data_IF_304161417766
#
_entry.id   IF_304161417766
#
_cell.length_a   1.000
_cell.length_b   1.000
_cell.length_c   1.000
_cell.angle_alpha   90.00
_cell.angle_beta   90.00
_cell.angle_gamma   90.00
#
_symmetry.space_group_name_H-M   'P 1'
#
loop_
_entity.id
_entity.type
_entity.pdbx_description
1 polymer ?
#
# COMPACT_ATOMS: atom_id res chain seq x y z
N UNK A 1 -14.62 11.85 13.79
CA UNK A 1 -13.69 12.45 12.73
C UNK A 1 -12.70 11.74 11.97
N UNK A 2 -11.88 10.77 12.65
CA UNK A 2 -11.20 9.75 12.33
C UNK A 2 -11.47 8.45 11.37
N UNK A 3 -12.68 8.40 11.03
CA UNK A 3 -13.20 7.17 9.84
C UNK A 3 -13.02 8.43 8.25
N UNK A 4 -13.24 9.65 8.88
CA UNK A 4 -12.78 10.28 6.97
C UNK A 4 -11.87 10.31 6.34
N UNK A 5 -10.62 10.09 7.72
CA UNK A 5 -8.94 10.07 6.91
C UNK A 5 -8.86 8.62 6.25
N UNK A 6 -9.64 7.79 6.64
CA UNK A 6 -9.67 6.17 6.61
C UNK A 6 -9.94 5.85 4.99
N UNK A 7 -11.08 6.50 3.87
CA UNK A 7 -11.16 6.46 2.86
C UNK A 7 -10.71 7.67 2.18
N UNK A 8 -10.05 6.88 0.68
CA UNK A 8 -9.85 8.13 0.14
C UNK A 8 -11.02 8.54 -0.86
N UNK A 9 -10.69 10.45 -0.89
CA UNK A 9 -11.85 10.93 -1.52
C UNK A 9 -12.05 11.03 -2.97
N UNK A 10 -11.01 10.66 -3.41
CA UNK A 10 -11.27 10.31 -5.13
C UNK A 10 -10.48 9.15 -5.32
N UNK A 11 -11.60 8.11 -6.76
CA UNK A 11 -10.96 7.13 -7.25
C UNK A 11 -10.51 7.73 -8.87
N UNK A 12 -9.52 6.84 -8.93
CA UNK A 12 -8.95 7.25 -10.31
C UNK A 12 -8.94 5.97 -10.96
N UNK A 13 -9.36 6.43 -12.15
CA UNK A 13 -9.69 4.99 -13.06
C UNK A 13 -8.76 5.23 -14.44
N UNK A 14 -7.55 4.28 -14.17
CA UNK A 14 -6.70 4.11 -15.50
C UNK A 14 -6.81 2.54 -16.56
N UNK A 15 -6.37 2.87 -17.29
CA UNK A 15 -6.52 1.43 -18.15
C UNK A 15 -5.12 0.89 -17.91
N UNK A 16 -5.05 -0.74 -17.75
CA UNK A 16 -4.38 -1.21 -17.70
C UNK A 16 -2.60 -1.18 -18.48
N UNK A 17 -3.04 -0.50 -19.79
CA UNK A 17 -2.13 -0.88 -20.62
C UNK A 17 -1.53 0.69 -20.62
N UNK A 18 -2.24 1.91 -20.30
CA UNK A 18 -1.37 2.92 -19.46
C UNK A 18 -0.70 2.90 -18.28
N UNK A 19 -1.37 2.34 -17.25
CA UNK A 19 -0.51 1.75 -15.87
C UNK A 19 0.62 1.07 -16.39
N UNK A 20 0.48 0.46 -17.07
CA UNK A 20 1.78 -0.51 -17.85
C UNK A 20 3.20 0.82 -18.16
N UNK A 21 2.84 1.17 -18.87
CA UNK A 21 3.84 2.33 -19.34
C UNK A 21 4.35 3.30 -18.69
N UNK A 22 3.21 3.85 -17.55
CA UNK A 22 3.78 4.43 -16.68
C UNK A 22 4.81 3.88 -15.72
N UNK A 23 4.35 2.75 -15.00
CA UNK A 23 5.17 1.75 -14.60
C UNK A 23 6.74 1.66 -15.13
N UNK A 24 7.10 1.50 -16.11
CA UNK A 24 8.27 1.22 -17.01
C UNK A 24 8.58 2.70 -17.19
N UNK A 25 8.08 3.45 -17.50
CA UNK A 25 9.20 5.36 -17.22
C UNK A 25 9.55 5.56 -15.96
N UNK A 26 8.60 4.96 -15.03
CA UNK A 26 9.05 5.16 -13.14
C UNK A 26 10.29 4.33 -13.07
N UNK A 27 10.27 2.88 -13.36
CA UNK A 27 11.47 2.00 -12.87
C UNK A 27 12.80 2.48 -13.67
N UNK A 28 12.20 3.11 -14.75
CA UNK A 28 13.68 3.47 -15.87
C UNK A 28 14.07 4.76 -15.04
N UNK A 29 13.17 6.03 -14.46
CA UNK A 29 13.42 7.36 -13.51
C UNK A 29 14.70 6.76 -12.11
N UNK A 30 13.90 5.23 -11.34
CA UNK A 30 14.55 4.90 -10.60
C UNK A 30 15.87 4.12 -10.71
N UNK A 31 16.02 3.60 -12.05
CA UNK A 31 17.46 2.85 -12.19
C UNK A 31 18.53 4.19 -12.24
N UNK A 32 18.24 5.40 -13.26
CA UNK A 32 18.84 6.05 -13.33
C UNK A 32 19.59 7.37 -11.83
N UNK A 33 17.84 7.67 -11.04
CA UNK A 33 18.21 7.89 -9.36
C UNK A 33 19.47 7.09 -8.66
N UNK A 34 19.15 5.57 -8.51
CA UNK A 34 20.34 4.77 -8.24
C UNK A 34 22.00 4.82 -8.60
N UNK A 35 21.66 5.16 -9.77
CA UNK A 35 23.07 5.70 -10.32
C UNK A 35 23.99 6.55 -10.24
N UNK A 36 22.58 7.90 -9.45
CA UNK A 36 23.03 9.06 -8.78
C UNK A 36 23.31 8.77 -7.89
N UNK A 37 23.39 7.65 -6.94
CA UNK A 37 23.85 7.58 -5.46
C UNK A 37 22.10 8.11 -4.29
N UNK A 38 21.33 8.26 -5.45
CA UNK A 38 20.26 8.91 -4.60
C UNK A 38 19.13 7.72 -3.50
N UNK A 39 18.64 8.13 -2.83
CA UNK A 39 17.75 7.02 -2.17
C UNK A 39 16.59 6.97 -3.19
N UNK A 40 16.11 5.93 -3.38
CA UNK A 40 15.18 5.58 -4.21
C UNK A 40 14.30 4.99 -3.55
N UNK A 41 13.22 5.88 -3.28
CA UNK A 41 11.72 5.75 -2.85
C UNK A 41 10.77 4.93 -3.79
N UNK A 42 10.26 3.69 -3.48
CA UNK A 42 10.00 2.80 -3.97
C UNK A 42 8.17 3.27 -4.39
N UNK A 43 8.24 3.33 -5.23
CA UNK A 43 6.97 3.98 -6.16
C UNK A 43 6.11 3.09 -6.88
N UNK A 44 5.65 3.81 -8.08
CA UNK A 44 4.55 3.15 -8.97
C UNK A 44 5.74 2.01 -9.65
N UNK A 45 5.37 0.73 -9.78
CA UNK A 45 6.47 -0.18 -10.88
C UNK A 45 5.15 -1.15 -11.23
N UNK A 46 5.67 -1.60 -12.67
CA UNK A 46 5.25 -2.77 -13.66
C UNK A 46 5.13 -4.02 -12.23
N UNK A 47 5.88 -4.28 -11.82
CA UNK A 47 5.44 -5.44 -10.72
C UNK A 47 4.21 -5.29 -9.97
N UNK A 48 4.02 -4.01 -9.21
CA UNK A 48 2.97 -3.37 -8.29
C UNK A 48 1.67 -3.79 -9.39
N UNK A 49 1.48 -2.82 -10.48
CA UNK A 49 0.64 -2.79 -11.55
C UNK A 49 0.04 -4.25 -12.04
N UNK A 50 0.89 -5.28 -12.32
CA UNK A 50 0.46 -6.48 -12.64
C UNK A 50 -0.07 -7.10 -11.67
N UNK A 51 0.20 -7.12 -10.20
CA UNK A 51 0.24 -7.74 -8.60
C UNK A 51 -1.14 -7.29 -8.56
N UNK A 52 -1.87 -6.08 -9.20
CA UNK A 52 -2.95 -5.21 -8.58
C UNK A 52 -4.12 -5.49 -9.50
N UNK A 53 -3.43 -5.48 -10.70
CA UNK A 53 -4.57 -6.17 -12.03
C UNK A 53 -5.32 -7.56 -11.84
N UNK A 54 -4.69 -8.16 -11.03
CA UNK A 54 -5.17 -9.56 -11.31
C UNK A 54 -6.25 -9.74 -9.98
N UNK A 55 -7.09 -10.20 -10.67
CA UNK A 55 -8.25 -10.69 -9.13
C UNK A 55 -7.94 -11.94 -8.37
N UNK A 56 -7.52 -11.82 -7.30
CA UNK A 56 -7.05 -13.10 -6.35
C UNK A 56 -7.67 -12.80 -5.11
N UNK A 57 -8.28 -13.65 -4.74
CA UNK A 57 -9.35 -14.44 -3.92
C UNK A 57 -8.50 -15.59 -2.78
N UNK A 58 -8.78 -14.89 -1.82
CA UNK A 58 -8.13 -15.84 -0.80
C UNK A 58 -9.04 -16.21 -0.06
N UNK A 59 -8.74 -17.75 0.45
CA UNK A 59 -9.54 -18.66 1.24
C UNK A 59 -8.66 -18.69 2.88
N UNK A 60 -9.26 -18.77 3.97
CA UNK A 60 -8.91 -19.87 4.68
C UNK A 60 -9.79 -20.25 5.13
N UNK A 61 -10.39 -21.47 4.58
CA UNK A 61 -11.24 -22.64 4.70
C UNK A 61 -10.17 -24.20 5.36
N UNK A 62 -9.07 -23.86 4.49
CA UNK A 62 -7.52 -25.44 4.86
C UNK A 62 -7.37 -24.77 6.61
N UNK A 63 -7.20 -23.52 6.54
CA UNK A 63 -6.74 -23.00 7.87
C UNK A 63 -7.73 -23.07 9.23
N UNK A 64 -9.13 -22.88 9.20
CA UNK A 64 -9.72 -23.27 9.83
C UNK A 64 -10.34 -24.86 9.95
N UNK A 65 -10.47 -25.53 9.19
CA UNK A 65 -10.68 -26.69 8.73
C UNK A 65 -9.54 -27.89 9.51
N UNK A 66 -8.04 -27.50 9.37
CA UNK A 66 -7.35 -28.32 9.75
C UNK A 66 -6.58 -27.77 11.10
N UNK A 67 -6.26 -26.36 10.93
CA UNK A 67 -5.49 -26.01 12.03
C UNK A 67 -6.26 -25.28 13.22
N UNK A 68 -7.86 -25.59 13.36
CA UNK A 68 -8.94 -24.68 14.11
C UNK A 68 -8.67 -23.71 14.40
N UNK A 69 -7.89 -22.83 13.14
CA UNK A 69 -7.58 -21.48 13.36
C UNK A 69 -8.84 -20.18 13.53
N UNK A 70 -9.47 -19.75 13.81
CA UNK A 70 -10.31 -18.64 13.69
C UNK A 70 -9.73 -16.72 14.28
N UNK A 71 -10.01 -16.01 13.42
CA UNK A 71 -9.40 -14.53 13.13
C UNK A 71 -9.65 -14.07 14.93
N UNK A 72 -8.79 -13.59 15.03
CA UNK A 72 -9.50 -13.15 16.56
C UNK A 72 -10.51 -11.64 16.21
N UNK A 73 -10.48 -10.67 14.97
CA UNK A 73 -11.10 -9.54 14.59
C UNK A 73 -11.56 -10.40 13.39
N UNK A 74 -12.83 -9.39 12.34
CA UNK A 74 -13.24 -9.76 11.55
C UNK A 74 -12.30 -8.67 10.02
N UNK A 75 -12.15 -9.11 9.06
CA UNK A 75 -11.15 -8.76 8.18
C UNK A 75 -11.85 -6.70 7.92
N UNK A 76 -12.69 -6.41 7.84
CA UNK A 76 -13.03 -5.00 7.98
C UNK A 76 -12.42 -4.43 8.95
N UNK A 77 -12.69 -5.02 10.27
CA UNK A 77 -11.90 -4.07 11.85
C UNK A 77 -10.57 -4.49 11.84
N UNK A 78 -10.05 -5.25 11.51
CA UNK A 78 -8.87 -5.43 10.71
C UNK A 78 -7.93 -4.39 10.07
N UNK A 79 -8.93 -4.10 8.61
CA UNK A 79 -8.13 -2.95 8.21
C UNK A 79 -8.21 -1.45 8.63
N UNK A 80 -9.16 -1.27 9.33
CA UNK A 80 -9.33 -0.16 9.95
C UNK A 80 -8.57 0.24 11.13
N UNK A 81 -7.96 -1.04 11.81
CA UNK A 81 -7.60 -1.28 13.04
C UNK A 81 -5.85 -0.83 12.32
N UNK A 82 -5.25 -1.26 11.31
CA UNK A 82 -4.49 -1.13 10.37
C UNK A 82 -4.17 0.41 9.89
N UNK A 83 -4.75 0.63 8.99
CA UNK A 83 -5.18 1.98 9.12
C UNK A 83 -4.76 3.11 9.94
N UNK A 84 -5.45 2.88 11.04
CA UNK A 84 -5.38 3.95 12.39
C UNK A 84 -3.78 4.08 13.05
N UNK A 85 -3.53 2.77 12.80
CA UNK A 85 -1.80 2.86 13.22
C UNK A 85 -1.10 3.20 12.20
N UNK A 86 -1.14 3.55 10.85
CA UNK A 86 -0.46 3.89 9.85
C UNK A 86 -0.26 5.81 10.16
N UNK A 87 -1.62 6.13 10.13
CA UNK A 87 -1.82 7.60 10.55
C UNK A 87 -1.38 8.21 11.68
N UNK A 88 -1.58 7.02 12.48
CA UNK A 88 -0.67 7.84 13.79
C UNK A 88 0.46 7.54 13.85
N UNK A 89 1.36 6.60 12.58
CA UNK A 89 2.91 7.01 12.68
C UNK A 89 3.50 8.16 11.76
N UNK A 90 2.72 8.52 10.86
CA UNK A 90 2.93 9.55 10.23
C UNK A 90 2.50 10.76 10.99
N UNK A 91 1.39 10.71 12.00
CA UNK A 91 1.72 12.34 12.75
C UNK A 91 2.75 12.22 13.74
N UNK A 92 3.28 11.05 14.45
CA UNK A 92 4.55 10.66 15.25
C UNK A 92 5.81 11.13 14.33
N UNK A 93 6.15 10.59 12.81
CA UNK A 93 7.04 11.30 12.45
C UNK A 93 6.79 12.58 11.82
N UNK A 94 5.81 13.18 11.33
CA UNK A 94 6.04 14.68 11.32
C UNK A 94 6.32 15.33 12.50
N UNK A 95 6.21 15.02 13.78
CA UNK A 95 6.26 15.89 14.91
C UNK A 95 7.67 15.72 15.56
N UNK A 96 8.28 14.21 14.94
CA UNK A 96 9.72 14.77 15.20
C UNK A 96 10.86 15.07 14.29
N UNK A 97 10.34 15.52 12.64
CA UNK A 97 10.59 16.38 11.96
C UNK A 97 10.69 17.64 11.98
N UNK A 98 9.64 17.97 12.72
CA UNK A 98 9.52 19.56 13.52
C UNK A 98 10.41 19.78 14.64
N UNK A 99 10.45 18.78 15.66
CA UNK A 99 11.74 19.08 16.93
C UNK A 99 12.73 18.68 15.45
N UNK A 100 12.82 18.00 15.20
CA UNK A 100 14.81 18.03 14.67
C UNK A 100 14.59 19.33 14.24
N UNK A 101 14.41 20.18 13.26
CA UNK A 101 14.14 21.45 12.72
C UNK A 101 14.08 22.40 13.27
#
# INVERSE_FOLDING_TARGET
>A
MAEKKVVAPYLIIINFHVALVIGFLSEMFNILKKMMGKEVKEGFTRVRVRYIAYNRYFNITKARTLLGYEPVVGYKEGIKRTMAHFIQQEELEAAKKAVTK
#
